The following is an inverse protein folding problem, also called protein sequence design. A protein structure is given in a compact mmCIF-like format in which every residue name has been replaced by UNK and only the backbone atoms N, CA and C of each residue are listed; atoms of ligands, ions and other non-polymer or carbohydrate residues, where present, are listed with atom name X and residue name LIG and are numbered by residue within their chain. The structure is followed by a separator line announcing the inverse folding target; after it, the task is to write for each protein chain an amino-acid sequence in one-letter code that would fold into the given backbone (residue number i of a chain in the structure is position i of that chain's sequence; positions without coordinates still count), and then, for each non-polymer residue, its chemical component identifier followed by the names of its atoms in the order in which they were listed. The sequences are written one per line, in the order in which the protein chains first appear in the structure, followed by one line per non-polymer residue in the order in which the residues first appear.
data_IF_256418405231
#
_entry.id   IF_256418405231
#
_cell.length_a   1.000
_cell.length_b   1.000
_cell.length_c   1.000
_cell.angle_alpha   90.00
_cell.angle_beta   90.00
_cell.angle_gamma   90.00
#
_symmetry.space_group_name_H-M   'P 1'
#
loop_
_entity.id
_entity.type
_entity.pdbx_description
1 polymer ?
#
# COMPACT_ATOMS: atom_id res chain seq x y z
N UNK A 1 5.42 -14.67 -16.31
CA UNK A 1 5.51 -14.20 -14.68
C UNK A 1 4.56 -13.02 -14.71
N UNK A 2 3.85 -12.82 -13.47
CA UNK A 2 2.93 -11.99 -13.89
C UNK A 2 3.61 -11.07 -13.87
N UNK A 3 3.26 -9.84 -14.46
CA UNK A 3 3.58 -8.08 -15.19
C UNK A 3 2.58 -7.61 -14.36
N UNK A 4 2.65 -8.00 -12.46
CA UNK A 4 1.55 -7.28 -11.68
C UNK A 4 2.58 -5.76 -11.16
N UNK A 5 1.43 -4.46 -11.45
CA UNK A 5 2.21 -3.15 -11.57
C UNK A 5 0.97 -2.50 -10.44
N UNK A 6 0.92 -1.65 -10.27
CA UNK A 6 0.56 -0.84 -8.91
C UNK A 6 -0.50 -2.00 -8.02
N UNK A 7 -0.15 -2.73 -7.42
CA UNK A 7 -0.96 -3.76 -6.18
C UNK A 7 -0.31 -3.84 -4.90
N UNK A 8 -0.55 -4.20 -3.77
CA UNK A 8 -0.58 -4.50 -2.66
C UNK A 8 -0.74 -5.74 -2.32
N UNK A 9 0.32 -6.88 -1.58
CA UNK A 9 -0.14 -8.26 -1.63
C UNK A 9 0.36 -8.39 0.04
N UNK A 10 -1.00 -9.02 0.84
CA UNK A 10 -0.92 -9.41 2.37
C UNK A 10 -0.20 -10.95 2.16
N UNK A 11 0.87 -11.15 2.34
CA UNK A 11 1.78 -12.29 2.78
C UNK A 11 1.52 -12.65 4.12
N UNK A 12 1.79 -14.55 4.44
CA UNK A 12 1.90 -15.20 5.16
C UNK A 12 1.49 -14.57 6.63
N UNK A 13 2.70 -14.12 6.73
CA UNK A 13 3.72 -13.77 7.81
C UNK A 13 2.84 -12.53 8.47
N UNK A 14 1.72 -11.47 7.36
CA UNK A 14 1.13 -10.12 8.05
C UNK A 14 2.48 -8.89 7.48
N UNK A 15 3.33 -9.15 6.42
CA UNK A 15 4.22 -8.54 6.00
C UNK A 15 3.37 -8.21 4.64
N UNK A 16 3.77 -6.65 4.13
CA UNK A 16 3.41 -6.28 2.53
C UNK A 16 4.72 -6.52 1.55
N UNK A 17 3.85 -6.85 0.42
CA UNK A 17 5.05 -6.23 -0.32
C UNK A 17 3.75 -6.04 -1.83
N UNK A 18 4.85 -5.42 -2.64
CA UNK A 18 3.88 -4.55 -3.53
C UNK A 18 4.96 -3.63 -4.45
N UNK A 19 3.83 -2.85 -5.45
CA UNK A 19 4.27 -1.90 -6.61
C UNK A 19 3.71 -0.70 -6.41
N UNK A 20 4.33 0.10 -6.89
CA UNK A 20 3.67 1.57 -7.20
C UNK A 20 4.24 2.35 -8.23
N UNK A 21 3.65 2.49 -9.06
CA UNK A 21 3.97 3.14 -10.88
C UNK A 21 3.20 3.63 -11.39
N UNK A 22 4.04 4.80 -11.96
CA UNK A 22 3.42 5.87 -12.88
C UNK A 22 4.39 6.29 -13.81
N UNK A 23 3.96 7.10 -14.52
CA UNK A 23 4.85 7.89 -16.06
C UNK A 23 6.37 8.45 -15.23
N UNK A 24 6.66 8.98 -13.81
CA UNK A 24 7.85 9.44 -13.52
C UNK A 24 8.52 8.60 -12.89
N UNK A 25 8.05 7.69 -11.91
CA UNK A 25 8.62 6.59 -11.11
C UNK A 25 8.37 4.87 -11.16
N UNK A 26 8.73 4.35 -11.01
CA UNK A 26 8.40 2.83 -10.51
C UNK A 26 9.05 2.07 -9.32
N UNK A 27 8.52 1.43 -8.31
CA UNK A 27 9.35 1.52 -7.25
C UNK A 27 8.25 0.04 -6.58
N UNK A 28 8.88 -1.17 -5.94
CA UNK A 28 8.81 -1.90 -5.25
C UNK A 28 8.49 -1.07 -3.95
N UNK A 29 7.28 -1.60 -3.19
CA UNK A 29 7.23 -1.36 -1.87
C UNK A 29 7.09 -2.14 -0.62
N UNK A 30 7.28 -2.54 0.46
CA UNK A 30 7.14 -3.42 1.51
C UNK A 30 6.55 -2.89 2.61
N UNK A 31 5.79 -3.50 3.25
CA UNK A 31 5.83 -2.94 4.81
C UNK A 31 5.34 -4.31 5.90
N UNK A 32 5.02 -3.64 7.05
CA UNK A 32 4.94 -4.45 8.38
C UNK A 32 3.92 -3.84 8.96
N UNK A 33 2.82 -4.86 9.90
CA UNK A 33 1.59 -4.74 10.81
C UNK A 33 2.69 -3.63 11.92
N UNK A 34 1.56 -2.45 11.56
CA UNK A 34 1.76 -1.40 12.82
C UNK A 34 0.76 -1.70 14.11
N UNK A 35 1.04 -1.94 15.25
CA UNK A 35 0.08 -1.87 16.25
C UNK A 35 0.21 -1.13 17.20
N UNK A 36 -0.67 0.04 17.32
CA UNK A 36 -0.63 1.42 17.61
C UNK A 36 -2.21 1.26 18.27
N UNK A 37 -2.30 1.90 20.06
CA UNK A 37 -3.42 2.38 20.83
C UNK A 37 -4.32 3.52 20.35
N UNK A 38 -3.65 4.30 19.05
CA UNK A 38 -3.85 4.95 18.21
C UNK A 38 -5.17 4.64 17.52
N UNK A 39 -6.57 4.90 17.55
CA UNK A 39 -6.98 4.33 16.51
C UNK A 39 -6.91 5.28 15.07
N UNK A 40 -6.11 6.48 15.23
CA UNK A 40 -5.83 7.22 13.77
C UNK A 40 -4.80 6.90 13.11
N UNK A 41 -3.85 5.29 13.76
CA UNK A 41 -2.40 5.41 13.75
C UNK A 41 -2.79 4.85 11.77
N UNK A 42 -1.30 4.52 11.17
CA UNK A 42 -1.75 3.65 10.34
C UNK A 42 -1.95 2.22 10.97
N UNK A 43 -2.83 0.91 10.12
CA UNK A 43 -2.24 -0.49 10.14
C UNK A 43 -0.95 -1.17 9.83
N UNK A 44 -0.64 -0.30 8.68
CA UNK A 44 1.03 -1.23 8.42
C UNK A 44 1.73 0.50 7.74
N UNK A 45 3.09 0.05 8.22
CA UNK A 45 4.12 1.00 8.09
C UNK A 45 4.94 0.39 6.36
N UNK A 46 4.81 1.49 5.88
CA UNK A 46 5.29 1.54 4.05
C UNK A 46 6.41 1.89 4.02
N UNK A 47 7.39 1.37 3.31
CA UNK A 47 8.84 1.42 3.26
C UNK A 47 9.65 1.16 1.71
N UNK A 48 10.61 1.97 1.54
CA UNK A 48 11.48 1.40 0.22
C UNK A 48 12.18 1.16 0.33
N UNK A 49 13.26 0.86 -0.77
CA UNK A 49 14.98 0.91 -0.26
C UNK A 49 14.90 2.01 -1.36
N UNK A 50 16.22 2.77 -1.28
CA UNK A 50 16.91 4.03 -1.90
C UNK A 50 18.01 2.87 -2.73
N UNK A 51 18.35 3.89 -3.92
CA UNK A 51 19.22 3.33 -4.77
C UNK A 51 20.72 2.82 -4.13
N UNK A 52 20.88 2.81 -2.90
CA UNK A 52 22.06 2.69 -2.03
C UNK A 52 21.11 1.53 -0.83
N UNK A 53 20.33 0.55 -1.09
CA UNK A 53 19.46 -0.06 -0.42
C UNK A 53 19.17 0.03 0.59
N UNK A 54 19.34 1.50 1.22
CA UNK A 54 19.00 2.03 2.87
C UNK A 54 17.03 1.93 2.49
N UNK A 55 16.52 1.58 3.52
CA UNK A 55 15.30 1.42 4.56
C UNK A 55 14.83 3.16 4.39
N UNK A 56 13.66 3.19 3.82
CA UNK A 56 13.35 4.48 4.18
C UNK A 56 11.72 4.36 4.21
N UNK A 57 10.90 5.19 5.19
CA UNK A 57 9.65 4.81 5.30
C UNK A 57 9.07 5.92 4.99
N UNK A 58 8.09 5.64 4.15
CA UNK A 58 7.34 6.48 2.86
C UNK A 58 5.70 7.01 3.26
N UNK A 59 5.37 6.10 4.27
CA UNK A 59 3.95 6.27 4.88
C UNK A 59 3.04 5.25 5.23
N UNK A 60 1.67 4.93 4.89
CA UNK A 60 1.34 3.61 5.69
C UNK A 60 -0.01 3.53 4.93
N UNK A 61 -0.70 2.09 5.58
CA UNK A 61 -2.45 2.25 5.18
C UNK A 61 -2.71 2.20 6.17
N UNK A 62 -3.84 2.83 5.97
CA UNK A 62 -5.23 3.03 7.13
C UNK A 62 -6.36 2.17 7.10
N UNK A 63 -6.94 1.84 7.92
CA UNK A 63 -8.58 1.01 7.66
C UNK A 63 -9.32 2.14 7.98
N UNK A 64 -10.37 2.49 7.16
CA UNK A 64 -11.63 3.36 6.91
C UNK A 64 -12.56 2.34 7.10
N UNK A 65 -13.74 3.09 7.29
CA UNK A 65 -15.23 2.92 7.02
C UNK A 65 -15.60 3.57 6.43
N UNK A 66 -16.21 3.25 4.93
CA UNK A 66 -16.91 3.61 4.09
C UNK A 66 -18.20 3.95 4.32
N UNK A 67 -18.95 5.14 3.60
CA UNK A 67 -19.72 5.38 3.56
C UNK A 67 -21.06 4.71 4.22
N UNK A 68 -21.09 3.32 3.83
CA UNK A 68 -22.12 2.15 3.88
C UNK A 68 -21.68 1.45 5.20
N UNK A 69 -20.65 1.97 5.66
CA UNK A 69 -20.26 0.92 6.33
C UNK A 69 -19.32 -0.51 6.82
N UNK A 70 -18.74 -0.28 5.11
CA UNK A 70 -17.89 -1.21 5.38
C UNK A 70 -16.63 -0.83 5.15
N UNK A 71 -15.71 -1.46 5.38
CA UNK A 71 -14.01 -1.46 6.07
C UNK A 71 -13.33 -1.42 4.40
N UNK A 72 -12.70 -0.54 4.65
CA UNK A 72 -12.00 0.20 2.59
C UNK A 72 -10.45 0.15 3.68
N UNK A 73 -9.38 -0.11 3.07
CA UNK A 73 -8.02 0.04 3.16
C UNK A 73 -7.78 1.08 1.97
N UNK A 74 -7.08 2.07 2.56
CA UNK A 74 -6.25 3.05 2.23
C UNK A 74 -4.92 3.82 2.08
N UNK A 75 -4.21 3.82 0.80
CA UNK A 75 -3.09 4.18 1.41
C UNK A 75 -1.93 5.29 1.43
N UNK A 76 -1.40 5.59 1.71
CA UNK A 76 -0.64 7.14 1.77
C UNK A 76 0.46 6.94 1.49
N UNK A 77 1.19 7.53 0.55
CA UNK A 77 2.89 7.34 0.57
C UNK A 77 3.09 9.16 -0.34
N UNK A 78 4.87 9.01 0.08
CA UNK A 78 5.33 10.31 -0.58
C UNK A 78 6.37 9.31 -1.21
N UNK A 79 6.34 9.80 -2.75
CA UNK A 79 6.79 9.21 -3.76
C UNK A 79 8.40 9.98 -3.87
N UNK A 80 8.52 10.77 -3.23
CA UNK A 80 10.00 12.11 -3.54
C UNK A 80 9.74 13.02 -4.93
N UNK A 81 7.87 12.53 -5.64
CA UNK A 81 7.25 13.57 -6.22
C UNK A 81 6.27 14.12 -6.13
N UNK A 82 5.75 14.08 -4.97
CA UNK A 82 4.44 13.91 -4.13
C UNK A 82 3.93 13.52 -3.19
N UNK A 83 2.77 13.68 -2.74
CA UNK A 83 1.84 12.46 -2.14
C UNK A 83 0.85 11.69 -2.87
N UNK A 84 0.95 10.48 -3.06
CA UNK A 84 0.41 9.46 -3.47
C UNK A 84 -0.97 8.95 -2.29
N UNK A 85 -2.41 9.55 -2.52
CA UNK A 85 -3.31 9.03 -1.98
C UNK A 85 -3.93 7.51 -2.81
N UNK A 86 -4.59 6.71 -2.04
CA UNK A 86 -4.90 5.42 -2.79
C UNK A 86 -6.25 4.65 -1.92
N UNK A 87 -7.05 3.91 -2.81
CA UNK A 87 -7.87 2.82 -1.66
C UNK A 87 -7.47 1.61 -2.28
N UNK A 88 -6.93 0.59 -1.82
CA UNK A 88 -6.96 -0.61 -1.78
C UNK A 88 -7.71 -1.50 -2.15
N UNK A 89 -7.98 -1.78 -3.57
CA UNK A 89 -9.48 -2.71 -3.76
C UNK A 89 -9.01 -3.94 -4.78
N UNK A 90 -10.07 -5.02 -4.49
CA UNK A 90 -9.48 -6.07 -5.21
C UNK A 90 -8.92 -5.90 -6.37
N UNK A 91 -8.14 -7.06 -6.18
CA UNK A 91 -6.97 -7.21 -7.99
C UNK A 91 -8.13 -7.57 -8.83
N UNK A 92 -7.84 -6.88 -10.06
CA UNK A 92 -8.80 -7.29 -11.13
C UNK A 92 -8.52 -9.22 -11.65
N UNK A 93 -9.39 -10.18 -12.20
CA UNK A 93 -9.43 -11.53 -12.31
C UNK A 93 -8.91 -12.19 -11.00
N UNK A 94 -8.61 -12.04 -10.18
CA UNK A 94 -8.41 -12.83 -8.98
C UNK A 94 -9.06 -13.21 -7.43
N UNK A 95 -9.68 -14.62 -7.04
CA UNK A 95 -10.20 -14.71 -6.18
C UNK A 95 -9.64 -14.49 -4.82
N UNK A 96 -9.37 -13.39 -3.93
CA UNK A 96 -8.89 -13.54 -3.22
C UNK A 96 -8.76 -11.66 -2.47
N UNK A 97 -8.43 -11.42 -1.30
CA UNK A 97 -8.27 -10.48 -0.36
C UNK A 97 -6.93 -10.15 0.17
N UNK A 98 -5.85 -11.08 -0.56
CA UNK A 98 -4.91 -10.99 -0.51
C UNK A 98 -3.23 -10.26 -1.25
N UNK A 99 -4.32 -9.98 -2.19
CA UNK A 99 -3.55 -9.31 -3.34
C UNK A 99 -4.71 -8.02 -4.00
N UNK A 100 -4.56 -7.20 -3.58
CA UNK A 100 -5.12 -5.94 -3.87
C UNK A 100 -4.61 -4.71 -4.73
N UNK A 101 -5.14 -4.17 -6.01
CA UNK A 101 -4.88 -2.71 -6.89
C UNK A 101 -4.73 -1.45 -6.10
N UNK A 102 -3.86 -0.71 -6.12
CA UNK A 102 -3.68 0.48 -5.61
C UNK A 102 -4.01 1.01 -6.73
N UNK A 103 -5.07 2.07 -6.58
CA UNK A 103 -6.41 2.91 -7.18
C UNK A 103 -5.96 4.04 -6.78
N UNK A 104 -5.06 5.28 -7.18
CA UNK A 104 -4.84 6.12 -6.85
C UNK A 104 -6.55 7.29 -6.82
N UNK A 105 -6.08 8.38 -6.14
CA UNK A 105 -6.89 9.50 -5.96
C UNK A 105 -6.27 10.80 -5.70
N UNK A 106 -7.02 12.11 -6.13
CA UNK A 106 -6.74 13.23 -5.82
C UNK A 106 -7.63 13.55 -4.67
#
# INVERSE_FOLDING_TARGET
MTDLVNFIRVNEDNTLTGNVASLAYDFDIFGEEFDSPNAKAPVYRLFVKTPRGRRVEIGGIWKKQNQNGGDCLTLSVNTGYGRLNANLGRYPGQDGDELMAVVPWD
#
